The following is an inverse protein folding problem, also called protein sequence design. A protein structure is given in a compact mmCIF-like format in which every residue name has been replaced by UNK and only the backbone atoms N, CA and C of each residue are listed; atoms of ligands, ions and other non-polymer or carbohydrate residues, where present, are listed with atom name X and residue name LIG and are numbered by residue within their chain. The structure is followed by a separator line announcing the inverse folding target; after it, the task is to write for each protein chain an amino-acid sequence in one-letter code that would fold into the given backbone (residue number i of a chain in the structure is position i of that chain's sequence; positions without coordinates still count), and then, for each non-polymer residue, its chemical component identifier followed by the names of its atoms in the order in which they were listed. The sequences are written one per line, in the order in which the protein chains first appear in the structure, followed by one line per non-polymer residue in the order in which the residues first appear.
data_IF_659947043434
#
_entry.id   IF_659947043434
#
_cell.length_a   1.000
_cell.length_b   1.000
_cell.length_c   1.000
_cell.angle_alpha   90.00
_cell.angle_beta   90.00
_cell.angle_gamma   90.00
#
_symmetry.space_group_name_H-M   'P 1'
#
loop_
_entity.id
_entity.type
_entity.pdbx_description
1 polymer ?
#
# COMPACT_ATOMS: atom_id res chain seq x y z
N UNK A 1 3.37 6.92 14.35
CA UNK A 1 4.28 7.48 13.37
C UNK A 1 4.22 5.32 12.40
N UNK A 2 4.38 5.64 11.27
CA UNK A 2 4.36 4.38 10.37
C UNK A 2 5.53 2.81 11.66
N UNK A 3 4.93 1.09 11.40
CA UNK A 3 5.59 0.64 12.46
C UNK A 3 6.20 -0.81 11.66
N UNK A 4 6.69 -1.23 12.00
CA UNK A 4 7.14 -2.88 11.41
C UNK A 4 7.95 -2.52 9.83
N UNK A 5 7.79 -3.50 9.67
CA UNK A 5 8.67 -3.60 8.31
C UNK A 5 7.91 -3.27 7.58
N UNK A 6 6.20 -3.45 7.14
CA UNK A 6 5.63 -2.97 6.14
C UNK A 6 5.22 -1.41 6.49
N UNK A 7 5.86 -1.12 7.32
CA UNK A 7 5.28 0.47 8.06
C UNK A 7 3.84 0.98 7.94
N UNK A 8 2.94 0.10 8.64
CA UNK A 8 1.71 0.31 9.22
C UNK A 8 1.63 1.55 9.73
N UNK A 9 0.71 2.30 9.66
CA UNK A 9 0.40 2.83 10.69
C UNK A 9 -0.87 2.70 12.24
N UNK A 10 -0.55 3.20 13.22
CA UNK A 10 -1.36 2.52 14.31
C UNK A 10 -3.13 2.75 14.03
N UNK A 11 -3.61 3.48 13.23
CA UNK A 11 -4.86 3.47 12.69
C UNK A 11 -5.28 2.44 11.75
N UNK A 12 -4.62 2.22 11.02
CA UNK A 12 -4.63 1.12 10.37
C UNK A 12 -4.79 -0.39 10.56
N UNK A 13 -3.59 -0.40 11.61
CA UNK A 13 -3.70 -1.77 12.19
C UNK A 13 -4.54 -2.17 13.04
N UNK A 14 -4.98 -0.86 13.36
CA UNK A 14 -5.94 -1.54 14.39
C UNK A 14 -7.37 -1.47 13.78
N UNK A 15 -7.80 -1.03 12.62
CA UNK A 15 -8.53 -1.18 11.43
C UNK A 15 -8.21 -2.84 10.93
N UNK A 16 -6.90 -2.99 10.60
CA UNK A 16 -7.04 -4.09 9.94
C UNK A 16 -7.16 -5.96 10.88
N UNK A 17 -6.75 -5.14 12.20
CA UNK A 17 -7.09 -6.12 13.35
C UNK A 17 -8.92 -6.62 13.59
N UNK A 18 -9.41 -5.38 13.46
CA UNK A 18 -10.98 -5.31 13.68
C UNK A 18 -11.21 -6.86 12.11
N UNK A 19 -10.69 -6.88 10.87
CA UNK A 19 -11.08 -6.92 9.94
C UNK A 19 -10.43 -8.95 10.17
N UNK A 20 -9.95 -9.09 10.32
CA UNK A 20 -8.47 -10.12 10.37
C UNK A 20 -9.66 -10.87 11.52
N UNK A 21 -10.11 -10.33 12.81
CA UNK A 21 -10.31 -11.29 14.04
C UNK A 21 -9.41 -11.27 14.98
N UNK A 22 -8.34 -10.55 15.08
CA UNK A 22 -6.52 -10.47 15.61
C UNK A 22 -7.09 -10.13 16.65
N UNK A 23 -6.93 -11.75 17.61
CA UNK A 23 -7.06 -11.01 19.30
C UNK A 23 -6.34 -10.25 19.96
N UNK A 24 -6.45 -9.54 20.70
CA UNK A 24 -5.75 -8.96 21.77
C UNK A 24 -4.88 -7.95 20.99
N UNK A 25 -5.40 -7.47 19.95
CA UNK A 25 -4.49 -6.63 19.24
C UNK A 25 -3.81 -5.64 20.12
N UNK A 26 -2.20 -5.01 20.06
CA UNK A 26 -1.60 -3.77 20.60
C UNK A 26 -0.97 -3.28 19.43
N UNK A 27 -0.41 -2.45 19.40
CA UNK A 27 0.46 -1.98 18.43
C UNK A 27 1.86 -2.31 18.09
N UNK A 28 2.29 -2.70 18.65
CA UNK A 28 3.32 -3.42 19.43
C UNK A 28 4.00 -4.67 18.08
N UNK A 29 2.87 -5.14 17.72
CA UNK A 29 2.52 -6.61 17.41
C UNK A 29 3.22 -5.94 15.99
N UNK A 30 2.65 -4.96 15.25
CA UNK A 30 3.16 -4.70 13.95
C UNK A 30 4.73 -4.88 13.73
N UNK A 31 5.78 -5.00 14.92
CA UNK A 31 6.94 -4.98 14.88
C UNK A 31 7.41 -6.41 15.07
N UNK A 32 6.43 -7.67 15.29
CA UNK A 32 6.50 -9.01 15.05
C UNK A 32 6.73 -9.35 13.86
N UNK A 33 7.63 -9.42 12.99
CA UNK A 33 7.84 -9.39 11.43
C UNK A 33 6.94 -10.17 10.97
N UNK A 34 6.47 -11.62 11.26
CA UNK A 34 4.91 -12.19 10.58
C UNK A 34 4.04 -11.45 10.90
N UNK A 35 3.32 -10.88 12.08
CA UNK A 35 2.28 -9.86 12.06
C UNK A 35 2.52 -8.67 10.86
N UNK A 36 3.37 -8.05 10.95
CA UNK A 36 3.89 -6.93 10.34
C UNK A 36 3.51 -7.09 8.85
N UNK A 37 3.70 -8.32 8.05
CA UNK A 37 3.88 -8.90 7.06
C UNK A 37 2.50 -9.14 6.77
N UNK A 38 2.23 -9.91 7.54
CA UNK A 38 0.46 -10.26 6.98
C UNK A 38 -0.68 -9.18 6.88
N UNK A 39 -0.34 -8.58 7.86
CA UNK A 39 -1.31 -6.56 8.15
C UNK A 39 -0.60 -6.19 7.02
N UNK A 40 0.31 -5.70 6.90
CA UNK A 40 0.70 -4.95 5.25
C UNK A 40 0.49 -5.65 4.23
N UNK A 41 0.15 -7.05 3.94
CA UNK A 41 0.26 -7.86 2.71
C UNK A 41 -1.22 -7.93 2.83
N UNK A 42 -2.47 -7.87 3.61
CA UNK A 42 -4.01 -7.84 3.67
C UNK A 42 -4.24 -6.12 3.37
N UNK A 43 -3.61 -5.66 3.97
CA UNK A 43 -3.81 -4.07 3.82
C UNK A 43 -3.37 -3.63 1.64
N UNK A 44 -2.53 -4.30 1.39
CA UNK A 44 -1.98 -3.89 0.23
C UNK A 44 -3.20 -4.48 -1.12
N UNK A 45 -3.53 -5.74 -0.33
CA UNK A 45 -4.46 -6.43 -1.07
C UNK A 45 -5.73 -6.31 -1.32
N UNK A 46 -6.02 -5.04 -0.37
CA UNK A 46 -7.49 -4.63 -0.10
C UNK A 46 -7.41 -3.31 -1.31
N UNK A 47 -5.98 -2.31 -1.23
CA UNK A 47 -6.11 -1.68 -2.01
C UNK A 47 -5.94 -2.18 -3.34
N UNK A 48 -5.21 -2.61 -3.99
CA UNK A 48 -5.35 -3.59 -5.05
C UNK A 48 -6.79 -3.89 -5.83
N UNK A 49 -7.35 -4.30 -4.98
CA UNK A 49 -8.64 -4.77 -5.20
C UNK A 49 -9.62 -3.56 -5.13
N UNK A 50 -9.50 -2.34 -4.27
CA UNK A 50 -9.73 -1.19 -4.89
C UNK A 50 -9.55 -0.74 -5.85
N UNK A 51 -8.86 -0.52 -6.89
CA UNK A 51 -8.17 -0.23 -7.76
C UNK A 51 -8.21 -0.88 -8.83
N UNK A 52 -8.86 -2.16 -9.17
CA UNK A 52 -8.79 -3.28 -10.27
C UNK A 52 -7.56 -3.16 -10.68
N UNK A 53 -6.68 -3.81 -9.67
CA UNK A 53 -5.26 -4.33 -9.52
C UNK A 53 -4.34 -3.25 -10.33
N UNK A 54 -4.65 -1.97 -10.52
CA UNK A 54 -4.22 -0.86 -11.24
C UNK A 54 -2.66 -0.56 -9.92
N UNK A 55 -1.96 -1.41 -10.58
CA UNK A 55 -1.00 -1.17 -9.01
C UNK A 55 -0.08 0.40 -8.57
N UNK A 56 -0.09 1.69 -9.79
CA UNK A 56 0.01 2.83 -8.99
C UNK A 56 -0.92 3.38 -8.61
N UNK A 57 -2.25 3.31 -8.25
CA UNK A 57 -3.22 3.87 -7.08
C UNK A 57 -2.79 2.88 -6.28
N UNK A 58 -3.02 1.49 -5.89
CA UNK A 58 -2.56 0.96 -5.03
C UNK A 58 -1.76 0.92 -4.13
N UNK A 59 -0.99 1.52 -4.96
CA UNK A 59 0.88 1.40 -4.11
C UNK A 59 0.55 3.32 -3.53
N UNK A 60 0.09 4.24 -4.20
CA UNK A 60 -0.70 5.69 -3.61
C UNK A 60 -1.61 5.19 -2.31
N UNK A 61 -2.68 4.88 -2.04
CA UNK A 61 -3.41 4.58 -1.25
C UNK A 61 -2.39 3.96 -0.17
N UNK A 62 -1.82 3.22 -0.13
CA UNK A 62 -0.95 2.26 1.04
C UNK A 62 0.07 3.34 1.65
N UNK A 63 0.28 4.65 0.57
CA UNK A 63 1.45 5.15 0.77
C UNK A 63 0.54 6.82 1.47
N UNK A 64 -0.24 7.42 1.26
CA UNK A 64 -0.67 8.73 0.86
C UNK A 64 -2.01 8.36 1.39
N UNK A 65 -2.75 7.34 1.71
CA UNK A 65 -4.41 6.70 1.78
C UNK A 65 -5.17 6.54 0.83
N UNK A 66 -6.23 6.00 0.45
CA UNK A 66 -7.19 5.82 -0.17
C UNK A 66 -8.19 6.76 -0.44
N UNK A 67 -8.50 7.66 0.18
CA UNK A 67 -8.99 9.06 -0.56
C UNK A 67 -8.07 9.77 -1.42
N UNK A 68 -6.69 9.91 -1.10
CA UNK A 68 -6.42 10.52 -1.85
C UNK A 68 -5.66 9.83 -3.45
N UNK A 69 -5.29 8.70 -3.30
CA UNK A 69 -5.39 7.61 -4.30
C UNK A 69 -6.52 7.67 -5.41
N UNK A 70 -7.85 7.74 -4.58
CA UNK A 70 -8.93 7.98 -5.56
C UNK A 70 -9.29 8.79 -6.38
N UNK A 71 -8.83 10.19 -5.60
CA UNK A 71 -8.93 11.22 -6.22
C UNK A 71 -7.97 11.75 -7.00
N UNK A 72 -6.94 11.00 -7.27
CA UNK A 72 -5.81 11.57 -8.15
C UNK A 72 -6.45 9.74 -9.06
N UNK A 73 -6.53 9.10 -8.98
CA UNK A 73 -7.32 8.08 -9.92
C UNK A 73 -8.36 8.86 -10.67
N UNK A 74 -9.62 9.68 -9.97
CA UNK A 74 -10.63 9.77 -10.55
C UNK A 74 -10.16 10.96 -11.85
N UNK A 75 -8.91 12.08 -11.18
CA UNK A 75 -8.95 13.03 -12.23
C UNK A 75 -8.27 12.44 -13.45
N UNK A 76 -7.01 11.59 -13.32
CA UNK A 76 -6.73 10.46 -14.59
C UNK A 76 -8.00 9.84 -15.41
N UNK A 77 -9.10 9.89 -15.00
CA UNK A 77 -10.55 9.03 -15.81
C UNK A 77 -9.76 7.47 -16.35
N UNK A 78 -10.19 7.55 -17.68
CA UNK A 78 -10.13 6.73 -18.39
C UNK A 78 -8.28 6.54 -19.15
N UNK A 79 -7.71 7.19 -18.77
CA UNK A 79 -6.29 7.32 -18.80
C UNK A 79 -5.48 7.22 -18.20
N UNK A 80 -4.88 5.67 -17.63
CA UNK A 80 -4.06 5.37 -16.86
C UNK A 80 -2.92 5.70 -16.70
N UNK A 81 -1.84 6.13 -18.24
CA UNK A 81 -0.79 6.79 -18.53
C UNK A 81 -1.18 8.63 -17.66
N UNK A 82 -2.18 9.12 -17.49
CA UNK A 82 -2.09 10.21 -17.02
C UNK A 82 -1.66 9.90 -15.51
N UNK A 83 -2.25 9.33 -14.78
CA UNK A 83 -2.68 8.76 -13.30
C UNK A 83 -1.19 9.32 -12.63
N UNK A 84 0.02 9.22 -13.30
CA UNK A 84 1.52 9.93 -12.62
C UNK A 84 1.30 11.19 -12.11
N UNK A 85 0.76 11.61 -13.32
CA UNK A 85 1.57 12.89 -13.29
C UNK A 85 -0.17 13.68 -12.28
N UNK A 86 -0.98 13.56 -12.22
CA UNK A 86 -2.12 13.62 -11.44
C UNK A 86 -1.75 13.36 -9.32
N UNK A 87 -0.87 12.72 -9.46
CA UNK A 87 -0.05 12.15 -7.91
C UNK A 87 0.84 13.69 -7.35
N UNK A 88 0.24 14.21 -6.78
CA UNK A 88 1.04 15.90 -6.97
C UNK A 88 1.60 15.91 -4.86
N UNK A 89 2.16 14.55 -4.81
CA UNK A 89 2.59 14.12 -3.75
C UNK A 89 3.69 13.33 -3.96
N UNK A 90 5.23 14.44 -3.99
CA UNK A 90 6.26 14.37 -4.51
C UNK A 90 7.22 12.98 -3.58
N UNK A 91 6.79 12.55 -2.32
CA UNK A 91 6.77 11.27 -1.54
C UNK A 91 6.28 9.90 -2.13
N UNK A 92 5.23 10.23 -2.49
CA UNK A 92 3.89 9.39 -3.10
C UNK A 92 4.72 8.90 -4.62
N UNK A 93 4.90 9.65 -5.92
CA UNK A 93 5.70 9.26 -6.71
C UNK A 93 7.12 8.85 -6.64
N UNK A 94 7.41 9.15 -5.70
CA UNK A 94 8.79 8.64 -5.66
C UNK A 94 8.72 7.22 -4.79
N UNK A 95 7.90 7.05 -3.66
CA UNK A 95 7.44 5.51 -3.29
C UNK A 95 7.23 4.76 -4.45
N UNK A 96 5.82 5.11 -5.12
CA UNK A 96 5.37 4.05 -6.43
C UNK A 96 6.57 3.83 -7.21
N UNK A 97 7.63 4.63 -7.38
CA UNK A 97 8.74 3.82 -8.59
C UNK A 97 9.93 3.18 -7.75
N UNK A 98 10.41 3.44 -6.24
CA UNK A 98 11.01 2.44 -5.77
C UNK A 98 10.53 1.51 -5.57
N UNK A 99 9.42 1.20 -5.06
CA UNK A 99 8.48 -0.27 -4.79
C UNK A 99 8.42 -0.93 -6.29
N UNK A 100 8.19 -0.65 -7.22
CA UNK A 100 8.05 -0.47 -8.42
C UNK A 100 9.51 -1.34 -9.41
N UNK A 101 10.49 -0.72 -9.15
CA UNK A 101 12.10 -0.90 -9.20
C UNK A 101 11.81 -1.71 -8.49
N UNK A 102 12.06 -2.15 -7.09
CA UNK A 102 11.71 -3.24 -6.48
C UNK A 102 11.33 -4.61 -6.80
N UNK A 103 10.23 -4.47 -7.38
CA UNK A 103 9.03 -5.30 -8.19
C UNK A 103 9.87 -5.85 -9.06
N UNK A 104 10.10 -5.49 -10.02
CA UNK A 104 10.71 -5.57 -11.33
C UNK A 104 12.27 -6.71 -10.37
N UNK A 105 12.85 -6.00 -10.09
CA UNK A 105 14.06 -6.76 -9.74
C UNK A 105 13.89 -8.12 -8.88
N UNK A 106 13.13 -8.08 -7.61
CA UNK A 106 12.55 -9.25 -7.15
C UNK A 106 11.99 -10.50 -8.03
N UNK A 107 11.07 -10.10 -8.79
CA UNK A 107 10.49 -10.86 -9.86
C UNK A 107 11.75 -11.43 -10.96
N UNK A 108 12.97 -10.77 -11.09
CA UNK A 108 14.11 -10.94 -12.18
C UNK A 108 14.70 -12.02 -10.98
N UNK A 109 15.31 -11.99 -9.91
CA UNK A 109 15.73 -12.56 -9.40
C UNK A 109 15.47 -14.27 -8.51
N UNK A 110 14.22 -14.01 -8.63
CA UNK A 110 13.30 -14.77 -8.40
C UNK A 110 12.05 -15.55 -9.28
N UNK A 111 12.28 -15.30 -10.47
CA UNK A 111 11.88 -16.08 -11.32
C UNK A 111 12.00 -17.90 -11.42
N UNK A 112 11.36 -18.50 -11.19
CA UNK A 112 11.77 -19.58 -11.73
C UNK A 112 11.41 -20.46 -12.85
#
# INVERSE_FOLDING_TARGET
AAQGLSQVIPDTGAYIAQQLAWPDYVNEDLYKPYVGLNFGAFYLAQQLALFDNFIPAALSAYNAGPGNALRWYNLAGADHDLYLETVNFAETQLYIERIYVGYVLYQYLYAE
#
